data_IF_104681348471
#
_entry.id   IF_104681348471
#
_cell.length_a   1.000
_cell.length_b   1.000
_cell.length_c   1.000
_cell.angle_alpha   90.00
_cell.angle_beta   90.00
_cell.angle_gamma   90.00
#
_symmetry.space_group_name_H-M   'P 1'
#
loop_
_entity.id
_entity.type
_entity.pdbx_description
1 polymer ?
#
# COMPACT_ATOMS: atom_id res chain seq x y z
N UNK A 1 6.85 6.93 22.57
CA UNK A 1 7.07 8.18 21.91
C UNK A 1 7.53 9.33 22.42
N UNK A 2 7.77 9.29 23.41
CA UNK A 2 8.20 10.87 23.93
C UNK A 2 9.28 11.78 23.21
N UNK A 3 10.30 11.01 21.99
CA UNK A 3 11.02 11.01 21.67
C UNK A 3 10.81 12.20 20.22
N UNK A 4 9.40 12.56 20.16
CA UNK A 4 8.84 13.06 18.75
C UNK A 4 8.35 14.32 19.06
N UNK A 5 8.45 14.89 20.13
CA UNK A 5 7.93 16.08 20.78
C UNK A 5 6.31 16.21 20.16
N UNK A 6 5.79 17.88 20.68
CA UNK A 6 4.50 18.32 20.60
C UNK A 6 4.36 18.11 18.73
N UNK A 7 5.09 18.24 17.90
CA UNK A 7 5.20 18.78 16.42
C UNK A 7 5.80 17.83 15.40
N UNK A 8 6.02 16.72 15.04
CA UNK A 8 6.36 15.76 14.77
C UNK A 8 6.57 16.05 13.18
N UNK A 9 7.61 16.10 12.63
CA UNK A 9 8.06 16.52 11.39
C UNK A 9 9.07 14.79 11.01
N UNK A 10 8.89 14.77 9.25
CA UNK A 10 9.59 13.43 8.72
C UNK A 10 10.82 13.77 8.65
N UNK A 11 11.41 15.21 8.65
CA UNK A 11 12.62 15.49 8.88
C UNK A 11 13.25 14.93 10.27
N UNK A 12 12.24 15.42 11.81
CA UNK A 12 12.98 14.82 12.64
C UNK A 12 13.37 13.94 13.11
N UNK A 13 11.88 12.70 12.71
CA UNK A 13 11.47 11.30 12.39
C UNK A 13 12.41 10.87 12.18
N UNK A 14 13.01 10.95 11.52
CA UNK A 14 14.38 9.82 9.91
C UNK A 14 15.87 10.76 10.58
N UNK A 15 16.05 11.59 11.65
CA UNK A 15 17.18 12.10 12.23
C UNK A 15 17.73 11.08 13.25
N UNK A 16 15.98 10.75 14.27
CA UNK A 16 15.93 10.20 15.03
C UNK A 16 16.55 8.73 14.58
N UNK A 17 15.58 7.75 13.63
CA UNK A 17 15.53 6.78 13.02
C UNK A 17 17.07 6.31 12.65
N UNK A 18 17.99 6.94 11.80
CA UNK A 18 19.31 7.36 11.48
C UNK A 18 20.29 7.18 12.63
N UNK A 19 19.86 7.70 14.00
CA UNK A 19 20.84 7.72 14.53
C UNK A 19 20.78 6.39 16.04
N UNK A 20 19.44 5.88 15.00
CA UNK A 20 19.33 4.53 16.26
C UNK A 20 20.39 3.38 15.84
N UNK A 21 20.83 2.44 16.53
CA UNK A 21 21.41 1.28 16.04
C UNK A 21 20.60 0.50 14.61
N UNK A 22 21.19 -0.29 14.02
CA UNK A 22 20.43 -0.58 12.55
C UNK A 22 19.74 -1.64 13.19
N UNK A 23 20.00 -2.04 14.10
CA UNK A 23 18.97 -3.45 14.78
C UNK A 23 17.38 -2.87 15.45
N UNK A 24 17.33 -1.55 16.08
CA UNK A 24 16.22 -1.11 16.13
C UNK A 24 15.73 -0.15 15.38
N UNK A 25 16.02 0.20 13.87
CA UNK A 25 15.91 1.62 12.86
C UNK A 25 14.24 0.50 12.92
N UNK A 26 14.10 -1.14 12.72
CA UNK A 26 13.02 -1.73 11.90
C UNK A 26 11.90 -1.81 13.12
N UNK A 27 12.31 -2.10 14.82
CA UNK A 27 11.32 -1.91 15.68
C UNK A 27 10.88 -0.73 15.76
N UNK A 28 11.73 0.57 15.95
CA UNK A 28 10.91 2.04 15.58
C UNK A 28 9.97 2.80 14.58
N UNK A 29 10.23 2.35 13.60
CA UNK A 29 9.31 1.95 12.19
C UNK A 29 7.81 1.38 12.63
N UNK A 30 8.05 -0.03 12.84
CA UNK A 30 6.62 -0.55 13.37
C UNK A 30 6.05 0.25 14.67
N UNK A 31 6.93 0.53 15.53
CA UNK A 31 6.22 1.38 16.81
C UNK A 31 5.18 2.29 15.83
N UNK A 32 6.15 3.39 14.98
CA UNK A 32 5.22 4.35 14.49
C UNK A 32 3.79 3.88 13.72
N UNK A 33 4.16 2.59 13.10
CA UNK A 33 2.85 2.33 11.76
C UNK A 33 1.90 1.63 13.20
N UNK A 34 2.05 1.22 13.97
CA UNK A 34 1.25 0.49 14.74
C UNK A 34 0.39 1.52 15.76
N UNK A 35 0.37 3.03 16.22
CA UNK A 35 0.07 4.09 16.32
C UNK A 35 -0.73 4.17 15.45
N UNK A 36 -0.46 4.57 14.36
CA UNK A 36 -1.98 4.85 13.51
C UNK A 36 -2.84 3.69 13.35
N UNK A 37 -2.25 2.75 14.03
CA UNK A 37 -3.85 1.52 13.97
C UNK A 37 -4.16 1.95 15.42
N UNK A 38 -3.79 1.63 16.03
CA UNK A 38 -4.17 1.33 17.76
C UNK A 38 -4.84 2.91 18.11
N UNK A 39 -4.41 4.19 17.76
CA UNK A 39 -4.77 5.46 18.68
C UNK A 39 -5.15 6.63 17.92
N UNK A 40 -5.24 6.12 16.71
CA UNK A 40 -5.77 6.61 15.01
C UNK A 40 -6.43 8.58 15.66
N UNK A 41 -7.89 7.78 16.12
CA UNK A 41 -8.56 8.64 16.58
C UNK A 41 -8.23 9.87 18.11
N UNK A 42 -7.34 9.17 19.23
CA UNK A 42 -6.77 9.62 20.18
C UNK A 42 -5.87 10.69 20.02
N UNK A 43 -5.15 10.55 18.61
CA UNK A 43 -3.89 11.45 18.35
C UNK A 43 -4.33 13.21 17.80
N UNK A 44 -3.68 13.64 18.35
CA UNK A 44 -3.97 15.24 17.65
C UNK A 44 -3.96 15.18 16.23
N UNK A 45 -4.10 16.15 15.52
CA UNK A 45 -4.30 16.01 14.09
C UNK A 45 -2.85 16.38 13.59
N UNK A 46 -1.79 16.86 13.89
CA UNK A 46 -0.60 17.22 13.75
C UNK A 46 0.28 15.67 13.84
N UNK A 47 0.25 14.99 14.67
CA UNK A 47 0.37 13.80 15.19
C UNK A 47 -0.10 12.49 13.63
N UNK A 48 -1.60 13.08 13.45
CA UNK A 48 -2.27 12.14 12.11
C UNK A 48 -1.65 12.55 10.91
N UNK A 49 -1.46 14.20 10.26
CA UNK A 49 -0.92 14.47 9.19
C UNK A 49 0.87 13.71 9.20
N UNK A 50 1.91 14.26 9.65
CA UNK A 50 2.45 13.13 10.33
C UNK A 50 2.81 12.12 9.99
N UNK A 51 2.05 11.00 10.49
CA UNK A 51 1.72 9.51 10.26
C UNK A 51 1.40 9.25 8.97
N UNK A 52 0.07 10.00 8.15
CA UNK A 52 -0.26 9.87 6.95
C UNK A 52 1.23 10.28 6.03
N UNK A 53 2.03 11.21 6.36
CA UNK A 53 3.24 11.64 5.80
C UNK A 53 4.24 10.54 5.83
N UNK A 54 4.25 9.73 6.81
CA UNK A 54 5.31 9.11 7.00
C UNK A 54 5.19 7.61 6.52
N UNK A 55 3.57 7.31 6.59
CA UNK A 55 2.95 6.28 5.40
C UNK A 55 3.14 6.07 3.56
N UNK A 56 3.10 7.77 3.51
CA UNK A 56 3.43 7.88 1.98
C UNK A 56 4.58 7.86 1.58
N UNK A 57 5.53 8.05 2.49
CA UNK A 57 6.96 8.09 2.45
C UNK A 57 7.68 6.97 2.00
N UNK A 58 7.01 6.05 3.37
CA UNK A 58 7.39 4.45 3.42
C UNK A 58 6.80 3.30 3.20
N UNK A 59 5.78 3.25 2.03
CA UNK A 59 5.01 2.81 1.13
C UNK A 59 4.84 0.95 1.66
N UNK A 60 6.05 0.88 1.09
CA UNK A 60 6.44 -1.02 1.27
C UNK A 60 6.43 -0.97 2.34
N UNK A 61 7.44 -0.46 3.29
CA UNK A 61 7.39 -1.30 4.72
C UNK A 61 6.15 -0.90 5.65
N UNK A 62 5.81 -0.35 5.12
CA UNK A 62 3.86 -0.20 5.79
C UNK A 62 3.30 -1.43 5.19
N UNK A 63 3.21 -1.54 3.77
CA UNK A 63 2.48 -2.86 3.90
C UNK A 63 2.74 -3.75 4.32
N UNK A 64 4.67 -4.02 4.20
CA UNK A 64 4.97 -5.08 4.84
C UNK A 64 4.14 -5.50 6.29
N UNK A 65 4.63 -4.34 6.90
CA UNK A 65 3.46 -3.92 8.67
C UNK A 65 2.42 -4.92 8.44
N UNK A 66 1.70 -4.36 7.53
CA UNK A 66 -0.12 -4.42 7.80
C UNK A 66 0.25 -6.37 7.69
N UNK A 67 0.98 -6.63 6.72
CA UNK A 67 0.46 -7.61 6.36
C UNK A 67 1.17 -8.24 7.31
N UNK A 68 2.37 -8.51 7.71
CA UNK A 68 3.43 -9.32 8.50
C UNK A 68 2.92 -9.53 9.86
N UNK A 69 2.82 -7.89 10.38
CA UNK A 69 2.58 -7.73 11.87
C UNK A 69 1.35 -7.68 12.55
N UNK A 70 0.17 -7.14 11.83
CA UNK A 70 -0.80 -7.29 12.46
C UNK A 70 -2.12 -8.44 11.71
N UNK A 71 -3.13 -8.39 12.20
CA UNK A 71 -4.51 -9.29 12.30
C UNK A 71 -4.90 -9.04 10.68
N UNK A 72 -4.99 -7.70 10.50
CA UNK A 72 -5.40 -7.16 8.73
C UNK A 72 -4.78 -8.53 7.54
N UNK A 73 -3.63 -8.80 7.76
CA UNK A 73 -2.57 -9.69 7.02
C UNK A 73 -3.46 -10.70 6.77
N UNK A 74 -4.11 -11.58 8.07
CA UNK A 74 -5.03 -13.03 7.82
C UNK A 74 -6.35 -12.54 7.02
N UNK A 75 -7.12 -11.49 7.04
CA UNK A 75 -7.95 -11.31 6.13
C UNK A 75 -7.56 -11.01 4.91
N UNK A 76 -6.44 -10.59 4.41
CA UNK A 76 -6.07 -10.87 3.30
C UNK A 76 -6.94 -11.77 1.94
N UNK A 77 -7.50 -11.49 0.67
CA UNK A 77 -7.91 -12.33 -0.10
C UNK A 77 -7.39 -12.78 -1.18
N UNK A 78 -7.37 -14.33 -1.46
CA UNK A 78 -6.65 -15.15 -2.49
C UNK A 78 -6.86 -14.50 -3.81
N UNK A 79 -6.41 -14.10 -4.76
CA UNK A 79 -6.95 -13.77 -6.18
C UNK A 79 -7.11 -15.29 -6.71
N UNK A 80 -7.86 -15.57 -6.97
CA UNK A 80 -8.10 -16.92 -8.57
C UNK A 80 -6.93 -16.55 -9.86
N UNK A 81 -7.34 -15.61 -10.05
CA UNK A 81 -6.17 -15.45 -11.34
C UNK A 81 -5.65 -13.43 -10.99
N UNK A 82 -4.59 -13.82 -10.40
CA UNK A 82 -3.56 -12.44 -10.97
C UNK A 82 -3.76 -11.66 -11.60
N UNK A 83 -3.11 -12.16 -12.94
CA UNK A 83 -2.86 -11.81 -13.78
C UNK A 83 -3.65 -11.18 -15.00
N UNK A 84 -5.07 -11.66 -14.99
CA UNK A 84 -6.29 -11.84 -15.80
C UNK A 84 -6.46 -10.03 -14.25
N UNK A 85 -6.56 -10.33 -13.13
CA UNK A 85 -6.79 -9.24 -12.25
C UNK A 85 -5.90 -7.78 -12.14
N UNK A 86 -4.83 -8.17 -12.57
CA UNK A 86 -3.59 -6.55 -12.82
C UNK A 86 -4.14 -6.53 -14.26
N UNK A 87 -4.62 -7.02 -15.47
CA UNK A 87 -5.10 -6.65 -17.08
C UNK A 87 -5.94 -5.99 -16.68
N UNK A 88 -6.84 -6.08 -15.66
CA UNK A 88 -8.02 -5.50 -15.82
C UNK A 88 -7.81 -4.09 -15.21
N UNK A 89 -6.99 -4.27 -14.05
CA UNK A 89 -6.56 -3.01 -13.77
C UNK A 89 -6.15 -2.34 -14.49
N UNK A 90 -5.36 -2.72 -15.15
CA UNK A 90 -4.68 -1.96 -16.33
C UNK A 90 -5.53 -1.11 -17.28
N UNK A 91 -6.79 -1.91 -17.82
CA UNK A 91 -7.80 -1.34 -18.85
C UNK A 91 -8.31 -0.26 -18.06
N UNK A 92 -8.65 -0.37 -16.96
CA UNK A 92 -9.90 0.41 -16.05
C UNK A 92 -9.16 1.43 -15.98
N UNK A 93 -7.73 1.69 -15.01
CA UNK A 93 -6.91 2.68 -14.65
C UNK A 93 -6.09 3.44 -15.93
N UNK A 94 -6.12 3.01 -17.34
CA UNK A 94 -5.58 3.39 -18.01
C UNK A 94 -5.80 5.23 -17.62
N UNK A 95 -4.37 5.51 -17.67
CA UNK A 95 -4.10 7.31 -17.91
C UNK A 95 -5.39 7.55 -19.07
N UNK A 96 -5.72 8.63 -18.95
CA UNK A 96 -6.49 9.44 -20.15
C UNK A 96 -6.21 11.10 -20.00
N UNK A 97 -6.80 11.97 -20.75
CA UNK A 97 -6.54 13.46 -20.98
C UNK A 97 -6.90 14.14 -19.13
N UNK A 98 -8.31 12.87 -18.88
CA UNK A 98 -8.88 13.70 -17.84
C UNK A 98 -8.34 13.13 -16.71
N UNK A 99 -7.83 12.00 -16.61
CA UNK A 99 -7.27 11.42 -15.21
C UNK A 99 -6.07 10.37 -15.23
N UNK A 100 -4.90 11.15 -14.83
CA UNK A 100 -3.46 10.74 -13.92
C UNK A 100 -4.30 9.70 -13.41
N UNK A 101 -3.21 8.59 -14.05
CA UNK A 101 -3.42 7.08 -12.53
C UNK A 101 -2.05 7.26 -11.95
N UNK A 102 -2.03 6.93 -10.35
CA UNK A 102 -0.44 6.81 -9.91
C UNK A 102 -0.40 5.32 -9.79
N UNK A 103 -0.22 4.55 -10.97
CA UNK A 103 0.19 2.99 -10.31
C UNK A 103 0.63 2.68 -9.15
N UNK A 104 1.54 3.32 -8.87
CA UNK A 104 2.44 2.73 -7.04
C UNK A 104 1.32 3.26 -6.22
N UNK A 105 0.27 4.01 -6.60
CA UNK A 105 -0.72 4.28 -5.61
C UNK A 105 -2.00 3.10 -5.41
N UNK A 106 -1.96 3.00 -6.92
CA UNK A 106 -2.70 1.98 -7.22
C UNK A 106 -2.47 0.35 -6.38
N UNK A 107 -1.02 -0.13 -7.07
CA UNK A 107 0.07 -0.71 -6.24
C UNK A 107 -0.52 -1.20 -4.99
N UNK A 108 -0.03 0.15 -3.79
CA UNK A 108 -0.03 0.21 -2.68
C UNK A 108 -1.64 -0.26 -1.84
N UNK A 109 -2.62 0.11 -2.70
CA UNK A 109 -4.16 0.36 -2.32
C UNK A 109 -4.47 -1.96 -2.45
N UNK A 110 -4.08 -2.10 -3.82
CA UNK A 110 -4.50 -3.76 -3.90
C UNK A 110 -3.68 -4.46 -2.82
N UNK A 111 -2.76 -4.23 -2.35
CA UNK A 111 -1.74 -5.10 -1.78
C UNK A 111 -2.33 -4.90 -0.13
N UNK A 112 -3.30 -3.87 0.26
CA UNK A 112 -4.10 -3.87 1.48
C UNK A 112 -5.21 -4.86 1.51
N UNK A 113 -5.42 -5.30 0.02
CA UNK A 113 -6.89 -5.89 0.16
C UNK A 113 -6.70 -7.50 -0.08
N UNK A 114 -5.86 -7.67 -1.33
CA UNK A 114 -5.35 -8.98 -1.83
C UNK A 114 -3.83 -9.57 -1.14
N UNK A 115 -3.85 -10.83 -1.36
CA UNK A 115 -2.62 -11.80 -1.18
C UNK A 115 -1.77 -12.02 -2.20
N UNK A 116 -1.14 -11.06 -2.83
CA UNK A 116 -0.36 -11.10 -3.66
C UNK A 116 0.79 -10.55 -3.30
N UNK A 117 1.70 -11.37 -3.61
CA UNK A 117 3.53 -10.92 -3.32
C UNK A 117 4.15 -10.87 -4.30
N UNK A 118 3.84 -9.49 -4.36
CA UNK A 118 4.30 -8.53 -4.88
C UNK A 118 4.77 -7.04 -4.18
N UNK A 119 6.58 -6.34 -4.75
CA UNK A 119 6.70 -5.48 -4.12
C UNK A 119 6.04 -4.42 -4.62
N UNK A 120 5.43 -3.07 -4.14
CA UNK A 120 4.55 -1.76 -4.57
C UNK A 120 5.27 -1.54 -6.23
N UNK A 121 6.55 -1.81 -6.32
CA UNK A 121 7.45 -1.10 -7.51
C UNK A 121 6.90 -2.47 -8.82
N UNK A 122 7.00 -3.45 -8.50
CA UNK A 122 7.11 -4.97 -9.34
C UNK A 122 5.37 -4.88 -10.06
N UNK A 123 4.26 -4.58 -9.06
CA UNK A 123 3.18 -4.82 -8.78
C UNK A 123 2.74 -3.45 -10.13
N UNK A 124 3.04 -2.12 -9.54
CA UNK A 124 2.86 -0.78 -10.34
C UNK A 124 3.45 -1.17 -11.53
N UNK A 125 4.45 -1.38 -11.70
CA UNK A 125 5.36 -1.81 -13.20
C UNK A 125 4.13 -2.90 -14.17
N UNK A 126 3.81 -3.76 -13.33
CA UNK A 126 2.85 -4.99 -13.70
C UNK A 126 1.98 -4.66 -14.18
N UNK A 127 1.00 -3.50 -13.77
CA UNK A 127 -0.19 -2.70 -14.06
C UNK A 127 0.19 -1.91 -15.35
N UNK A 128 1.47 -1.39 -14.77
CA UNK A 128 1.48 0.06 -16.39
C UNK A 128 1.61 -1.02 -17.49
N UNK A 129 2.25 -1.68 -17.55
CA UNK A 129 2.51 -2.41 -18.89
C UNK A 129 1.79 -4.04 -19.19
N UNK A 130 0.77 -4.14 -18.50
CA UNK A 130 -0.49 -5.60 -18.74
C UNK A 130 -0.85 -5.02 -19.90
N UNK A 131 -0.92 -6.03 -20.91
CA UNK A 131 -2.14 -5.35 -22.15
C UNK A 131 -2.80 -6.41 -21.79
N UNK A 132 -4.85 -6.04 -21.91
CA UNK A 132 -5.57 -6.73 -22.28
C UNK A 132 -5.88 -6.95 -24.02
N UNK A 133 -6.01 -8.30 -24.39
CA UNK A 133 -5.83 -8.65 -25.90
C UNK A 133 -7.87 -9.27 -25.55
N UNK A 134 -8.11 -9.30 -26.89
CA UNK A 134 -9.20 -9.88 -26.88
C UNK A 134 -9.60 -11.23 -26.65
N UNK A 135 -8.68 -11.78 -25.92
CA UNK A 135 -9.07 -13.37 -25.42
C UNK A 135 -9.10 -12.89 -23.70
N UNK A 136 -8.45 -12.32 -23.17
CA UNK A 136 -8.94 -11.82 -22.13
C UNK A 136 -10.22 -11.06 -21.55
N UNK A 137 -10.93 -10.53 -22.31
CA UNK A 137 -11.99 -10.04 -22.99
C UNK A 137 -13.05 -10.93 -22.85
N UNK A 138 -12.74 -11.94 -23.85
CA UNK A 138 -13.72 -13.39 -23.79
C UNK A 138 -13.73 -13.78 -22.93
N UNK A 139 -12.58 -14.29 -21.98
CA UNK A 139 -12.73 -15.27 -20.47
C UNK A 139 -13.92 -14.14 -19.53
N UNK A 140 -13.58 -13.40 -19.88
CA UNK A 140 -14.47 -12.07 -19.30
C UNK A 140 -16.18 -12.28 -19.32
N UNK A 141 -16.40 -12.23 -20.75
CA UNK A 141 -17.64 -12.56 -21.28
C UNK A 141 -18.48 -14.02 -20.82
N UNK A 142 -17.44 -14.98 -20.98
CA UNK A 142 -17.61 -16.57 -20.82
C UNK A 142 -18.01 -17.10 -19.09
N UNK A 143 -17.47 -15.78 -18.48
CA UNK A 143 -17.96 -16.18 -17.06
C UNK A 143 -19.52 -15.13 -16.83
N UNK A 144 -19.82 -14.33 -17.93
CA UNK A 144 -21.23 -13.58 -17.58
C UNK A 144 -22.39 -14.72 -18.17
N UNK A 145 -23.29 -15.37 -17.42
CA UNK A 145 -24.71 -15.80 -17.19
C UNK A 145 -25.56 -14.55 -18.05
N UNK A 146 -25.93 -14.58 -19.11
CA UNK A 146 -27.42 -13.42 -19.31
C UNK A 146 -28.36 -14.57 -19.02
N UNK A 147 -29.18 -14.23 -17.83
CA UNK A 147 -30.73 -14.41 -17.63
C UNK A 147 -31.53 -14.00 -17.80
#
# INVERSE_FOLDING_TARGET
>A
MVQLGAKPTLQHFRKIVMNLPTRERAGFMKEAFGLAFSEWRSLDVVYQKFLVALIKSERQQFVEFVRKETVLGEFLYDLKNEDLFVRILNLLERPSKKHKTSYSRLAFSVLFAFNVDWEIKGLSDKIRYAKVDRDDLFELFEGIKID
#
